data_IF_857962881680
#
_entry.id   IF_857962881680
#
_cell.length_a   1.000
_cell.length_b   1.000
_cell.length_c   1.000
_cell.angle_alpha   90.00
_cell.angle_beta   90.00
_cell.angle_gamma   90.00
#
_symmetry.space_group_name_H-M   'P 1'
#
loop_
_entity.id
_entity.type
_entity.pdbx_description
1 polymer ?
#
# COMPACT_ATOMS: atom_id res chain seq x y z
N UNK A 1 1.74 -13.51 -4.26
CA UNK A 1 2.35 -12.63 -5.58
C UNK A 1 0.40 -12.63 -5.89
N UNK A 2 -0.30 -13.77 -5.69
CA UNK A 2 -1.87 -14.23 -5.89
C UNK A 2 -2.39 -13.13 -4.90
N UNK A 3 -2.29 -12.75 -4.07
CA UNK A 3 -3.00 -11.55 -2.33
C UNK A 3 -2.81 -10.31 -3.54
N UNK A 4 -2.08 -9.94 -3.78
CA UNK A 4 -1.46 -8.81 -4.41
C UNK A 4 -2.05 -7.99 -5.93
N UNK A 5 -2.23 -9.50 -6.68
CA UNK A 5 -3.03 -8.99 -7.44
C UNK A 5 -4.15 -9.45 -7.66
N UNK A 6 -5.14 -10.12 -6.70
CA UNK A 6 -6.16 -10.11 -6.37
C UNK A 6 -6.72 -8.78 -5.59
N UNK A 7 -6.10 -8.08 -4.79
CA UNK A 7 -5.72 -6.53 -3.88
C UNK A 7 -6.03 -5.76 -5.12
N UNK A 8 -4.96 -5.62 -5.99
CA UNK A 8 -5.33 -4.20 -7.14
C UNK A 8 -6.17 -4.64 -7.86
N UNK A 9 -7.28 -5.80 -8.50
CA UNK A 9 -8.05 -5.94 -9.41
C UNK A 9 -9.68 -5.44 -8.62
N UNK A 10 -9.82 -5.91 -7.34
CA UNK A 10 -10.82 -5.73 -5.91
C UNK A 10 -10.57 -4.20 -6.03
N UNK A 11 -9.45 -3.88 -5.25
CA UNK A 11 -9.65 -2.13 -4.91
C UNK A 11 -10.28 -1.35 -5.93
N UNK A 12 -9.34 -1.29 -7.35
CA UNK A 12 -9.78 -0.78 -9.06
C UNK A 12 -10.92 -1.44 -9.51
N UNK A 13 -11.60 -2.52 -8.92
CA UNK A 13 -13.13 -2.97 -9.49
C UNK A 13 -14.18 -2.09 -8.95
N UNK A 14 -13.78 -2.38 -7.49
CA UNK A 14 -14.48 -1.35 -6.29
C UNK A 14 -14.79 0.27 -6.44
N UNK A 15 -13.17 0.82 -7.01
CA UNK A 15 -13.64 1.91 -7.16
C UNK A 15 -13.99 2.55 -8.73
N UNK A 16 -14.26 1.46 -9.74
CA UNK A 16 -14.83 1.67 -10.93
C UNK A 16 -16.36 1.46 -10.67
N UNK A 17 -16.90 0.56 -9.93
CA UNK A 17 -18.16 0.26 -10.06
C UNK A 17 -18.99 1.61 -9.25
N UNK A 18 -18.37 2.07 -8.17
CA UNK A 18 -18.76 2.74 -6.98
C UNK A 18 -18.56 4.58 -7.25
N UNK A 19 -17.57 4.44 -7.34
CA UNK A 19 -16.89 5.91 -7.75
C UNK A 19 -16.68 6.76 -8.87
N UNK A 20 -16.55 6.38 -10.16
CA UNK A 20 -15.91 6.00 -11.23
C UNK A 20 -17.24 7.27 -12.10
N UNK A 21 -18.05 7.74 -11.52
CA UNK A 21 -18.98 8.75 -11.94
C UNK A 21 -18.60 9.87 -10.90
N UNK A 22 -17.98 9.88 -9.53
CA UNK A 22 -17.42 10.69 -8.64
C UNK A 22 -16.18 11.53 -8.92
N UNK A 23 -15.37 10.53 -9.24
CA UNK A 23 -14.28 11.21 -9.53
C UNK A 23 -13.93 11.88 -10.99
N UNK A 24 -14.41 11.14 -11.87
CA UNK A 24 -14.78 12.04 -13.14
C UNK A 24 -15.32 13.48 -13.40
N UNK A 25 -15.77 13.77 -12.55
CA UNK A 25 -16.48 15.23 -12.66
C UNK A 25 -15.96 15.90 -11.23
N UNK A 26 -15.47 15.34 -10.47
CA UNK A 26 -15.01 16.05 -8.65
C UNK A 26 -13.46 16.09 -8.90
N UNK A 27 -12.74 14.86 -9.52
CA UNK A 27 -10.79 14.89 -9.89
C UNK A 27 -10.64 16.02 -10.43
N UNK A 28 -9.29 16.64 -9.91
CA UNK A 28 -8.32 16.85 -11.41
C UNK A 28 -8.15 15.91 -12.58
N UNK A 29 -7.79 17.31 -13.48
CA UNK A 29 -6.97 16.32 -14.36
C UNK A 29 -5.95 15.34 -14.13
N UNK A 30 -5.02 15.42 -13.29
CA UNK A 30 -3.78 14.22 -13.32
C UNK A 30 -4.76 13.56 -12.77
N UNK A 31 -5.68 13.25 -11.98
CA UNK A 31 -6.04 12.73 -11.00
C UNK A 31 -6.57 11.78 -11.94
N UNK A 32 -7.86 12.30 -12.63
CA UNK A 32 -8.44 11.48 -13.92
C UNK A 32 -7.07 10.72 -14.75
N UNK A 33 -6.28 11.23 -15.10
CA UNK A 33 -5.29 10.65 -15.82
C UNK A 33 -4.63 9.40 -15.30
N UNK A 34 -4.31 9.50 -14.10
CA UNK A 34 -3.68 8.35 -13.22
C UNK A 34 -4.47 7.28 -13.38
N UNK A 35 -5.83 7.87 -13.12
CA UNK A 35 -6.66 6.25 -12.56
C UNK A 35 -6.82 5.78 -13.89
N UNK A 36 -6.82 6.55 -14.95
CA UNK A 36 -7.09 5.99 -16.66
C UNK A 36 -5.67 5.08 -16.92
N UNK A 37 -5.23 5.46 -16.52
CA UNK A 37 -4.09 4.37 -16.74
C UNK A 37 -3.84 3.43 -15.99
N UNK A 38 -3.82 3.64 -14.21
CA UNK A 38 -3.94 2.41 -13.83
C UNK A 38 -4.98 1.35 -14.25
N UNK A 39 -6.23 1.59 -14.64
CA UNK A 39 -7.38 0.78 -14.91
C UNK A 39 -6.79 -0.17 -16.45
N UNK A 40 -5.88 0.60 -17.28
CA UNK A 40 -5.61 0.15 -18.22
C UNK A 40 -4.18 -0.99 -18.08
N UNK A 41 -3.49 -0.79 -17.00
CA UNK A 41 -2.78 -1.65 -16.17
C UNK A 41 -3.46 -2.88 -15.53
N UNK A 42 -4.03 -2.40 -14.71
CA UNK A 42 -4.66 -3.71 -13.58
C UNK A 42 -5.50 -4.66 -14.12
N UNK A 43 -6.70 -4.17 -15.33
CA UNK A 43 -7.77 -4.98 -15.57
C UNK A 43 -8.23 -5.01 -14.46
N UNK A 44 -9.22 -4.51 -14.18
CA UNK A 44 -10.17 -4.36 -12.53
C UNK A 44 -10.66 -5.80 -12.96
N UNK A 45 -11.45 -5.89 -11.67
CA UNK A 45 -12.97 -7.05 -11.84
C UNK A 45 -14.00 -6.27 -11.80
N UNK A 46 -14.67 -7.15 -12.77
CA UNK A 46 -16.08 -6.58 -12.62
C UNK A 46 -17.13 -7.87 -12.67
N UNK A 47 -18.69 -7.28 -12.11
CA UNK A 47 -19.66 -8.26 -12.34
C UNK A 47 -18.95 -9.44 -10.69
N UNK A 48 -19.61 -10.68 -11.14
CA UNK A 48 -19.53 -11.78 -10.64
C UNK A 48 -17.32 -11.82 -10.53
N UNK A 49 -16.73 -11.80 -11.01
CA UNK A 49 -15.23 -11.20 -10.64
C UNK A 49 -14.56 -10.70 -9.47
N UNK A 50 -15.68 -9.54 -9.69
CA UNK A 50 -15.41 -9.15 -8.71
C UNK A 50 -16.31 -9.34 -6.73
N UNK A 51 -16.94 -9.19 -7.41
CA UNK A 51 -18.02 -10.33 -6.20
C UNK A 51 -16.22 -11.48 -5.65
N UNK A 52 -16.22 -12.64 -6.50
CA UNK A 52 -15.49 -13.54 -6.16
C UNK A 52 -14.07 -13.33 -5.72
N UNK A 53 -14.00 -11.89 -6.35
CA UNK A 53 -12.20 -11.05 -5.53
C UNK A 53 -12.52 -10.97 -3.82
N UNK A 54 -13.49 -10.02 -3.63
CA UNK A 54 -14.14 -9.33 -2.36
C UNK A 54 -14.26 -10.78 -1.36
N UNK A 55 -14.81 -12.06 -1.82
CA UNK A 55 -14.78 -13.29 -1.20
C UNK A 55 -13.42 -13.82 -0.73
N UNK A 56 -12.46 -14.11 -1.70
CA UNK A 56 -11.57 -14.38 -2.20
C UNK A 56 -10.29 -13.68 -0.88
N UNK A 57 -10.56 -12.65 -0.46
CA UNK A 57 -9.90 -11.85 0.63
C UNK A 57 -9.77 -12.88 1.74
N UNK A 58 -11.31 -13.48 2.02
CA UNK A 58 -11.25 -14.52 3.77
C UNK A 58 -10.38 -15.38 3.81
N UNK A 59 -10.12 -15.98 2.38
CA UNK A 59 -8.88 -17.21 2.48
C UNK A 59 -7.62 -16.41 2.39
N UNK A 60 -6.97 -15.34 2.24
CA UNK A 60 -5.80 -14.84 2.23
C UNK A 60 -5.75 -14.28 3.38
N UNK A 61 -6.47 -13.68 4.24
CA UNK A 61 -6.50 -13.55 5.56
C UNK A 61 -6.47 -14.47 6.42
N UNK A 62 -6.94 -15.35 6.05
CA UNK A 62 -6.93 -16.76 6.86
C UNK A 62 -5.53 -17.48 7.15
N UNK A 63 -5.03 -17.51 5.54
CA UNK A 63 -3.55 -18.13 5.89
C UNK A 63 -2.45 -17.45 6.66
N UNK A 64 -2.45 -15.36 6.16
CA UNK A 64 -2.09 -14.98 7.31
C UNK A 64 -2.04 -15.25 8.66
N UNK A 65 -3.38 -15.39 8.72
CA UNK A 65 -3.55 -15.82 10.35
C UNK A 65 -2.64 -16.97 10.98
N UNK A 66 -2.85 -18.03 10.33
CA UNK A 66 -2.14 -18.99 10.37
C UNK A 66 -0.30 -18.69 10.82
N UNK A 67 0.25 -17.51 9.41
CA UNK A 67 1.11 -17.60 9.76
C UNK A 67 1.47 -17.06 11.02
N UNK A 68 0.68 -15.69 11.23
CA UNK A 68 0.91 -14.97 12.79
C UNK A 68 1.00 -15.86 13.94
N UNK A 69 0.20 -16.73 14.02
CA UNK A 69 0.35 -16.90 14.97
C UNK A 69 2.08 -17.92 15.25
N UNK A 70 2.96 -17.79 14.52
CA UNK A 70 4.19 -18.27 14.50
C UNK A 70 5.13 -17.07 14.66
N UNK A 71 4.94 -16.05 13.76
CA UNK A 71 5.56 -14.85 13.34
C UNK A 71 4.81 -13.23 13.54
N UNK A 72 4.61 -12.88 14.83
CA UNK A 72 3.71 -12.25 15.37
C UNK A 72 3.52 -10.83 14.70
N UNK A 73 4.79 -10.82 14.28
CA UNK A 73 5.20 -9.30 13.15
C UNK A 73 5.58 -9.94 12.25
N UNK A 74 5.54 -8.64 11.01
CA UNK A 74 6.21 -9.25 9.82
C UNK A 74 7.11 -7.45 9.13
N UNK A 75 8.05 -7.86 9.24
CA UNK A 75 8.56 -6.51 8.72
C UNK A 75 9.07 -6.84 7.11
N UNK A 76 8.53 -5.53 6.19
CA UNK A 76 8.75 -5.57 5.33
C UNK A 76 9.41 -3.82 4.36
N UNK A 77 9.74 -3.78 3.36
CA UNK A 77 10.04 -2.22 2.82
C UNK A 77 8.39 -1.79 2.72
N UNK A 78 8.07 -0.59 2.89
CA UNK A 78 6.75 0.02 2.73
C UNK A 78 6.84 0.26 1.03
N UNK A 79 8.02 0.77 0.08
CA UNK A 79 7.70 0.74 -1.29
C UNK A 79 9.23 -0.42 -1.60
N UNK A 80 8.55 -0.79 -2.79
CA UNK A 80 10.32 -1.24 -3.29
C UNK A 80 11.22 -1.22 -3.89
N UNK A 81 10.79 0.38 -4.08
CA UNK A 81 11.92 1.31 -4.97
C UNK A 81 11.96 2.63 -3.58
N UNK A 82 13.38 3.63 -4.25
CA UNK A 82 13.13 4.48 -3.25
C UNK A 82 12.27 5.47 -3.82
N UNK A 83 11.73 6.40 -2.90
CA UNK A 83 10.57 7.54 -3.01
C UNK A 83 10.74 8.18 -4.88
N UNK A 84 9.53 8.12 -5.42
CA UNK A 84 9.05 8.72 -6.23
C UNK A 84 9.62 10.21 -6.67
N UNK A 85 9.90 10.81 -7.66
CA UNK A 85 10.01 11.76 -8.10
C UNK A 85 8.39 12.58 -8.12
N UNK A 86 7.85 13.83 -7.86
CA UNK A 86 6.61 14.38 -7.80
C UNK A 86 6.21 13.91 -9.03
N UNK A 87 4.46 13.72 -9.64
CA UNK A 87 3.65 13.36 -10.11
C UNK A 87 4.25 12.44 -11.59
N UNK A 88 5.23 11.55 -10.76
CA UNK A 88 6.15 10.46 -11.65
C UNK A 88 4.75 9.24 -12.39
N UNK A 89 3.50 9.66 -11.75
CA UNK A 89 2.46 8.52 -12.15
C UNK A 89 1.63 9.14 -13.06
N UNK A 90 2.08 10.55 -13.16
CA UNK A 90 1.43 11.42 -14.58
C UNK A 90 2.37 11.13 -15.74
N UNK A 91 3.22 10.96 -15.56
CA UNK A 91 4.43 10.45 -16.98
C UNK A 91 4.28 9.08 -17.72
N UNK A 92 2.87 9.33 -18.34
CA UNK A 92 2.36 7.92 -19.25
C UNK A 92 1.77 6.48 -18.06
N UNK A 93 1.98 5.54 -18.95
CA UNK A 93 1.77 4.38 -18.70
C UNK A 93 3.19 3.52 -17.95
N UNK A 94 4.18 4.09 -18.58
CA UNK A 94 5.59 3.55 -17.66
C UNK A 94 5.64 4.06 -16.36
N UNK A 95 5.42 5.74 -15.71
CA UNK A 95 5.61 5.98 -14.63
C UNK A 95 4.31 5.41 -13.88
N UNK A 96 3.08 5.36 -14.28
CA UNK A 96 2.08 4.92 -13.73
C UNK A 96 2.19 3.04 -12.89
N UNK A 97 2.76 2.37 -13.73
CA UNK A 97 3.25 0.77 -13.52
C UNK A 97 4.65 0.85 -12.46
N UNK A 98 5.64 2.00 -12.93
CA UNK A 98 6.56 2.02 -11.48
C UNK A 98 5.88 2.18 -10.25
N UNK A 99 5.28 2.99 -10.19
CA UNK A 99 4.43 3.69 -9.03
C UNK A 99 3.59 2.50 -8.36
N UNK A 100 2.93 2.45 -9.21
CA UNK A 100 2.02 1.19 -8.83
C UNK A 100 2.73 -0.36 -8.19
N UNK A 101 3.14 -0.73 -9.06
CA UNK A 101 4.59 -1.96 -8.57
C UNK A 101 4.96 -1.61 -7.48
N UNK A 102 5.63 -0.56 -7.19
CA UNK A 102 6.45 -0.14 -5.70
C UNK A 102 5.32 -0.34 -4.77
N UNK A 103 4.07 0.09 -5.09
CA UNK A 103 3.10 -0.14 -3.65
C UNK A 103 2.58 -1.93 -3.44
N UNK A 104 3.57 -2.52 -3.88
CA UNK A 104 3.09 -4.11 -3.40
C UNK A 104 2.48 -4.35 -2.16
N UNK A 105 3.50 -4.25 -1.48
CA UNK A 105 3.43 -4.57 -0.27
C UNK A 105 1.72 -4.02 0.76
N UNK A 106 1.54 -2.74 0.26
CA UNK A 106 0.91 -1.54 1.03
C UNK A 106 -0.73 -1.75 0.19
N UNK A 107 -0.89 -2.26 -0.95
CA UNK A 107 -2.29 -3.11 -1.30
C UNK A 107 -2.60 -4.39 -1.04
N UNK A 108 -1.83 -5.08 -0.91
CA UNK A 108 -1.80 -6.18 -0.12
C UNK A 108 -2.56 -6.21 1.93
N UNK A 109 -1.64 -5.42 2.11
CA UNK A 109 -2.69 -5.36 3.61
C UNK A 109 -3.44 -4.13 3.61
N UNK A 110 -4.11 -3.30 2.47
CA UNK A 110 -5.30 -3.07 2.15
C UNK A 110 -6.33 -4.22 2.11
N UNK A 111 -6.13 -5.02 1.18
CA UNK A 111 -7.41 -5.81 0.58
C UNK A 111 -7.49 -6.66 1.71
N UNK A 112 -6.75 -7.17 2.54
CA UNK A 112 -6.89 -8.57 3.36
C UNK A 112 -7.16 -7.22 5.21
N UNK A 113 -7.47 -6.38 5.13
CA UNK A 113 -7.68 -5.30 5.97
C UNK A 113 -6.95 -5.88 7.69
N UNK A 114 -5.73 -5.75 7.23
CA UNK A 114 -4.40 -6.27 8.17
C UNK A 114 -3.93 -4.66 8.42
N UNK A 115 -3.95 -4.83 9.96
CA UNK A 115 -3.24 -3.29 10.51
C UNK A 115 -1.76 -3.26 10.07
N UNK A 116 -1.26 -2.17 9.53
CA UNK A 116 0.05 -1.83 9.51
C UNK A 116 0.75 -0.88 9.77
N UNK A 117 1.75 -0.46 10.42
CA UNK A 117 2.00 0.78 10.63
C UNK A 117 3.30 0.58 9.46
N UNK A 118 4.05 1.83 9.65
CA UNK A 118 4.77 2.40 8.76
C UNK A 118 5.70 3.64 9.96
N UNK A 119 7.34 2.94 9.61
CA UNK A 119 8.31 4.14 10.97
C UNK A 119 9.58 4.20 9.48
N UNK A 120 9.84 5.52 9.43
CA UNK A 120 11.15 5.79 8.69
C UNK A 120 12.39 5.60 9.61
N UNK A 121 13.06 4.41 8.92
CA UNK A 121 14.64 3.87 9.48
C UNK A 121 15.69 4.23 9.42
N UNK A 122 15.50 5.14 7.65
CA UNK A 122 17.02 5.46 7.46
C UNK A 122 16.80 6.50 6.21
N UNK A 123 17.88 7.21 5.75
CA UNK A 123 18.14 7.87 4.74
C UNK A 123 18.84 7.69 3.72
N UNK A 124 17.95 7.60 2.50
CA UNK A 124 18.87 7.00 0.72
C UNK A 124 18.75 8.43 0.43
N UNK A 125 19.92 8.93 0.07
CA UNK A 125 20.47 10.13 -0.78
C UNK A 125 19.12 11.52 -0.56
N UNK A 126 18.85 11.61 1.26
CA UNK A 126 18.28 12.55 1.46
C UNK A 126 16.86 12.30 1.52
N UNK A 127 16.52 11.36 0.87
CA UNK A 127 15.24 10.91 1.24
C UNK A 127 14.64 9.80 2.59
N UNK A 128 13.89 9.99 3.05
CA UNK A 128 13.57 9.16 4.05
C UNK A 128 13.15 7.66 3.72
N UNK A 129 13.61 6.11 4.19
CA UNK A 129 13.52 4.69 3.78
C UNK A 129 12.50 4.60 4.97
N UNK A 130 11.05 4.51 4.85
CA UNK A 130 9.66 3.68 5.27
C UNK A 130 9.92 1.89 5.68
N UNK A 131 9.83 1.39 7.18
CA UNK A 131 10.09 0.13 6.83
C UNK A 131 8.43 0.07 7.45
N UNK A 132 7.23 -0.83 6.72
CA UNK A 132 6.57 -1.57 6.84
C UNK A 132 6.67 -2.38 7.77
N UNK A 133 5.68 -2.85 9.01
CA UNK A 133 5.34 -3.78 10.23
C UNK A 133 4.15 -3.93 10.00
N UNK A 134 3.70 -5.26 10.17
CA UNK A 134 2.51 -5.95 10.11
C UNK A 134 1.81 -6.88 11.34
N UNK A 135 0.67 -7.03 11.13
CA UNK A 135 0.52 -7.95 12.75
C UNK A 135 -0.81 -8.38 12.22
N UNK A 136 -1.57 -9.48 12.59
CA UNK A 136 -2.57 -9.80 12.87
C UNK A 136 -4.12 -8.47 13.12
N UNK A 137 -4.97 -8.95 13.14
CA UNK A 137 -6.01 -8.08 13.09
C UNK A 137 -5.95 -7.62 14.65
N UNK A 138 -6.50 -6.53 14.99
CA UNK A 138 -6.45 -5.70 16.01
C UNK A 138 -5.48 -6.09 17.46
N UNK A 139 -4.17 -6.31 16.74
CA UNK A 139 -2.84 -6.00 17.45
C UNK A 139 -1.74 -4.60 16.83
N UNK A 140 -2.85 -3.95 16.78
CA UNK A 140 -2.10 -2.33 16.20
C UNK A 140 -1.29 -2.00 18.25
N UNK A 141 -1.18 -2.50 19.18
CA UNK A 141 -0.30 -2.36 19.97
C UNK A 141 0.56 -2.56 19.78
N UNK A 142 1.26 -4.35 19.09
CA UNK A 142 2.75 -4.66 19.16
C UNK A 142 3.23 -3.88 17.57
N UNK A 143 2.05 -3.73 16.73
CA UNK A 143 3.30 -2.58 15.60
C UNK A 143 3.57 -1.60 16.17
N UNK A 144 2.73 -0.39 16.92
CA UNK A 144 2.78 0.69 17.82
C UNK A 144 3.86 0.79 18.27
N UNK A 145 4.43 -0.76 19.74
CA UNK A 145 5.81 -0.92 20.25
C UNK A 145 6.96 -0.94 19.78
N UNK A 146 6.75 -1.97 18.72
CA UNK A 146 7.62 -2.69 17.44
C UNK A 146 8.45 -0.74 16.73
N UNK A 147 7.69 -0.33 16.16
CA UNK A 147 7.61 1.43 15.46
C UNK A 147 8.88 2.05 16.77
N UNK A 148 7.70 2.33 18.08
CA UNK A 148 8.93 2.99 18.97
C UNK A 148 9.94 2.37 19.13
N UNK A 149 10.27 0.86 19.58
CA UNK A 149 11.71 0.41 19.60
C UNK A 149 12.80 0.98 18.27
N UNK A 150 11.89 0.96 17.20
CA UNK A 150 13.13 1.18 16.05
C UNK A 150 13.29 2.91 16.46
N UNK A 151 12.49 4.04 16.86
CA UNK A 151 12.35 5.11 16.95
C UNK A 151 13.66 5.52 17.83
N UNK A 152 13.46 4.66 19.00
CA UNK A 152 13.89 4.94 20.14
C UNK A 152 15.79 4.33 19.86
N UNK A 153 15.75 3.63 18.90
CA UNK A 153 17.57 3.30 18.61
C UNK A 153 17.99 3.86 17.12
N UNK A 154 16.82 4.20 16.42
CA UNK A 154 17.48 5.17 15.22
C UNK A 154 17.15 6.22 15.18
N UNK A 155 16.58 6.93 16.25
CA UNK A 155 15.94 8.56 16.42
C UNK A 155 14.92 8.76 15.43
N UNK A 156 13.87 10.10 15.94
CA UNK A 156 12.41 10.17 15.47
C UNK A 156 13.16 10.93 14.41
N UNK A 157 12.94 10.38 12.86
CA UNK A 157 13.26 11.00 11.79
C UNK A 157 12.67 12.31 11.58
N UNK A 158 11.48 12.84 12.25
CA UNK A 158 10.80 13.89 12.20
C UNK A 158 11.87 14.96 12.03
N UNK A 159 12.24 14.84 13.39
CA UNK A 159 12.87 15.94 14.26
C UNK A 159 14.36 15.67 13.29
N UNK A 160 14.79 15.04 12.68
CA UNK A 160 16.27 15.11 12.07
C UNK A 160 15.93 15.85 10.71
N UNK A 161 14.56 15.75 10.46
CA UNK A 161 13.89 16.65 8.97
C UNK A 161 13.77 18.13 9.40
N UNK A 162 13.43 18.45 11.00
CA UNK A 162 13.34 19.69 10.60
C UNK A 162 14.50 20.77 11.24
N UNK A 163 15.22 19.85 11.21
CA UNK A 163 17.09 20.08 12.64
C UNK A 163 17.44 20.63 10.35
N UNK A 164 16.82 20.67 8.97
CA UNK A 164 17.70 20.49 8.14
C UNK A 164 17.21 21.76 7.24
N UNK A 165 16.31 21.96 8.06
CA UNK A 165 15.13 23.53 7.37
C UNK A 165 16.14 24.82 7.94
#
# INVERSE_FOLDING_TARGET
EDAADFSAKTLFGELKALHEKDYKNLGSENFNLVADNYFKIISPFEGEDLLLGMAKRSYFFREWNVFFRKYPLVLTPFLLYPTYKWNRDTEGLEGAKEVLAGMFYAHTMNYMGIPAGVVSANYNHGLPVGIQIISSRFREDIILKACEEIEKRLGIMAFKLFERG
#
